data_IF_698118353697
#
_entry.id   IF_698118353697
#
_cell.length_a   1.000
_cell.length_b   1.000
_cell.length_c   1.000
_cell.angle_alpha   90.00
_cell.angle_beta   90.00
_cell.angle_gamma   90.00
#
_symmetry.space_group_name_H-M   'P 1'
#
loop_
_entity.id
_entity.type
_entity.pdbx_description
1 polymer ?
#
# COMPACT_ATOMS: atom_id res chain seq x y z
N UNK A 1 13.19 -31.73 -5.18
CA UNK A 1 12.63 -30.62 -5.95
C UNK A 1 13.33 -29.26 -6.23
N UNK A 2 12.86 -28.85 -7.44
CA UNK A 2 13.81 -27.81 -8.08
C UNK A 2 13.18 -26.59 -7.15
N UNK A 3 13.76 -25.41 -6.49
CA UNK A 3 12.94 -24.45 -6.24
C UNK A 3 12.45 -23.54 -6.90
N UNK A 4 11.08 -24.19 -7.37
CA UNK A 4 10.57 -23.18 -8.28
C UNK A 4 10.52 -21.64 -8.47
N UNK A 5 10.58 -20.89 -6.52
CA UNK A 5 10.63 -19.60 -6.33
C UNK A 5 11.71 -18.88 -6.65
N UNK A 6 12.61 -19.60 -6.48
CA UNK A 6 14.29 -19.49 -6.75
C UNK A 6 14.14 -19.00 -8.78
N UNK A 7 13.63 -19.73 -9.43
CA UNK A 7 14.12 -20.08 -10.82
C UNK A 7 12.98 -18.82 -10.92
N UNK A 8 11.42 -18.74 -10.68
CA UNK A 8 10.98 -17.30 -10.95
C UNK A 8 11.49 -16.01 -10.73
N UNK A 9 12.37 -16.16 -9.66
CA UNK A 9 13.05 -15.14 -9.16
C UNK A 9 14.15 -14.56 -10.37
N UNK A 10 14.99 -15.42 -10.25
CA UNK A 10 15.83 -15.58 -11.77
C UNK A 10 14.73 -14.67 -12.94
N UNK A 11 14.08 -15.54 -13.43
CA UNK A 11 13.01 -15.40 -14.80
C UNK A 11 13.01 -13.78 -14.23
N UNK A 12 12.85 -13.21 -13.65
CA UNK A 12 11.71 -11.80 -13.15
C UNK A 12 12.74 -10.94 -12.96
N UNK A 13 13.80 -11.18 -12.70
CA UNK A 13 15.55 -10.33 -12.52
C UNK A 13 15.48 -10.35 -14.11
N UNK A 14 15.81 -10.92 -15.19
CA UNK A 14 15.76 -10.93 -16.67
C UNK A 14 14.88 -9.79 -17.43
N UNK A 15 13.80 -9.64 -16.93
CA UNK A 15 13.20 -8.84 -17.79
C UNK A 15 13.68 -7.03 -17.58
N UNK A 16 13.07 -6.76 -18.38
CA UNK A 16 13.21 -5.28 -18.19
C UNK A 16 12.99 -4.42 -17.00
N UNK A 17 13.28 -3.33 -16.87
CA UNK A 17 12.79 -2.71 -15.31
C UNK A 17 11.22 -2.43 -15.35
N UNK A 18 10.45 -1.65 -16.53
CA UNK A 18 9.19 -1.90 -16.21
C UNK A 18 7.88 -2.75 -16.46
N UNK A 19 8.66 -3.97 -16.44
CA UNK A 19 8.26 -5.72 -16.75
C UNK A 19 7.97 -6.29 -15.65
N UNK A 20 9.53 -5.75 -14.62
CA UNK A 20 9.74 -6.17 -13.08
C UNK A 20 8.49 -5.34 -12.23
N UNK A 21 8.57 -4.15 -12.51
CA UNK A 21 7.59 -3.32 -11.75
C UNK A 21 6.61 -3.82 -12.17
N UNK A 22 5.80 -4.49 -13.36
CA UNK A 22 4.32 -4.67 -13.60
C UNK A 22 4.39 -6.20 -12.80
N UNK A 23 5.18 -7.10 -12.81
CA UNK A 23 5.40 -8.31 -12.36
C UNK A 23 5.22 -8.18 -10.51
N UNK A 24 5.92 -7.50 -9.85
CA UNK A 24 5.43 -6.90 -8.53
C UNK A 24 4.53 -6.70 -8.57
N UNK A 25 3.72 -5.74 -8.58
CA UNK A 25 2.11 -5.32 -8.96
C UNK A 25 0.99 -6.78 -8.96
N UNK A 26 1.20 -7.20 -10.03
CA UNK A 26 0.33 -8.29 -10.13
C UNK A 26 0.51 -9.56 -8.84
N UNK A 27 1.52 -9.57 -8.35
CA UNK A 27 2.27 -10.55 -7.25
C UNK A 27 1.51 -10.03 -6.33
N UNK A 28 1.99 -8.64 -5.54
CA UNK A 28 1.39 -7.98 -4.63
C UNK A 28 -0.29 -7.78 -4.75
N UNK A 29 -0.99 -7.48 -5.78
CA UNK A 29 -2.15 -7.81 -6.06
C UNK A 29 -2.83 -8.83 -5.51
N UNK A 30 -2.38 -10.09 -6.03
CA UNK A 30 -2.82 -11.50 -5.61
C UNK A 30 -2.66 -11.87 -3.99
N UNK A 31 -1.54 -11.01 -3.34
CA UNK A 31 -1.64 -11.45 -1.95
C UNK A 31 -2.68 -10.67 -1.39
N UNK A 32 -3.16 -9.27 -1.98
CA UNK A 32 -3.84 -8.53 -1.60
C UNK A 32 -5.57 -8.97 -1.63
N UNK A 33 -6.08 -9.53 -2.83
CA UNK A 33 -7.16 -9.59 -3.42
C UNK A 33 -7.74 -10.55 -1.84
N UNK A 34 -7.94 -11.35 -1.31
CA UNK A 34 -8.45 -11.77 -0.43
C UNK A 34 -9.02 -10.67 1.02
N UNK A 35 -7.84 -10.15 0.79
CA UNK A 35 -8.13 -8.90 2.12
C UNK A 35 -8.87 -8.31 2.08
N UNK A 36 -8.61 -7.54 0.51
CA UNK A 36 -9.43 -6.03 0.45
C UNK A 36 -10.39 -6.37 -0.13
N UNK A 37 -11.16 -7.57 -0.47
CA UNK A 37 -13.12 -7.98 -0.21
C UNK A 37 -13.03 -8.01 1.27
N UNK A 38 -12.59 -8.29 2.30
CA UNK A 38 -13.17 -8.15 3.48
C UNK A 38 -12.85 -6.88 4.62
N UNK A 39 -12.20 -6.04 3.74
CA UNK A 39 -11.46 -4.97 4.81
C UNK A 39 -12.40 -3.82 4.04
N UNK A 40 -12.55 -3.72 2.73
CA UNK A 40 -13.77 -2.45 1.97
C UNK A 40 -14.51 -2.06 2.73
N UNK A 41 -15.61 -2.29 3.30
CA UNK A 41 -16.64 -2.08 3.88
C UNK A 41 -15.98 -1.50 5.69
N UNK A 42 -15.17 -2.05 6.21
CA UNK A 42 -14.53 -1.46 7.63
C UNK A 42 -13.79 -0.30 7.66
N UNK A 43 -12.95 -0.07 6.52
CA UNK A 43 -12.50 0.83 5.79
C UNK A 43 -13.24 2.21 5.62
N UNK A 44 -14.44 1.91 4.46
CA UNK A 44 -15.91 2.69 3.90
C UNK A 44 -15.95 3.59 5.92
N UNK A 45 -16.90 2.52 6.58
CA UNK A 45 -17.19 2.77 7.66
C UNK A 45 -15.99 3.76 8.54
N UNK A 46 -15.19 3.07 8.73
CA UNK A 46 -14.00 4.14 9.24
C UNK A 46 -13.53 5.83 8.98
N UNK A 47 -13.72 5.65 7.10
CA UNK A 47 -13.39 6.76 6.62
C UNK A 47 -14.63 7.87 7.05
N UNK A 48 -15.72 7.34 6.99
CA UNK A 48 -17.20 8.19 7.04
C UNK A 48 -16.68 8.96 8.43
N UNK A 49 -16.20 7.94 9.48
CA UNK A 49 -16.67 8.01 10.49
C UNK A 49 -15.72 9.43 11.07
N UNK A 50 -14.29 9.16 10.62
CA UNK A 50 -12.91 10.18 10.41
C UNK A 50 -13.17 11.53 10.19
N UNK A 51 -13.49 11.50 8.78
CA UNK A 51 -14.18 12.72 8.12
C UNK A 51 -15.10 13.70 8.90
N UNK A 52 -16.50 12.84 9.64
CA UNK A 52 -17.26 13.24 10.02
C UNK A 52 -16.90 13.67 11.71
N UNK A 53 -15.96 12.97 12.34
CA UNK A 53 -15.00 13.91 13.87
C UNK A 53 -14.36 14.98 13.07
N UNK A 54 -13.50 15.02 11.68
CA UNK A 54 -12.83 16.37 11.49
C UNK A 54 -13.92 17.19 11.06
N UNK A 55 -14.94 17.30 10.33
CA UNK A 55 -15.99 18.49 10.52
C UNK A 55 -16.42 19.03 11.31
N UNK A 56 -17.22 18.12 12.35
CA UNK A 56 -17.18 18.64 13.71
C UNK A 56 -16.35 19.10 14.55
N UNK A 57 -15.01 19.07 14.31
CA UNK A 57 -13.81 19.62 15.38
C UNK A 57 -13.60 18.95 16.54
N UNK A 58 -14.27 17.56 16.49
CA UNK A 58 -13.55 16.38 17.81
C UNK A 58 -12.16 16.31 17.63
N UNK A 59 -11.55 16.35 16.08
CA UNK A 59 -10.07 15.87 16.08
C UNK A 59 -9.16 16.96 15.86
N UNK A 60 -8.37 16.96 16.63
CA UNK A 60 -6.98 17.83 15.99
C UNK A 60 -5.97 17.55 14.75
N UNK A 61 -6.69 18.52 13.59
CA UNK A 61 -5.53 18.12 12.54
C UNK A 61 -4.08 18.78 12.75
N UNK A 62 -3.21 17.71 11.59
CA UNK A 62 -1.71 18.73 11.85
C UNK A 62 -1.50 18.84 10.22
N UNK A 63 -0.87 19.98 10.61
CA UNK A 63 -0.67 20.82 9.30
C UNK A 63 -0.20 19.79 8.03
N UNK A 64 0.06 19.82 7.10
CA UNK A 64 0.26 19.00 6.24
C UNK A 64 1.78 18.97 6.01
N UNK A 65 1.94 20.29 5.48
CA UNK A 65 3.87 20.80 5.85
C UNK A 65 4.16 20.20 6.82
N UNK A 66 3.93 19.68 7.97
CA UNK A 66 5.17 19.06 9.31
C UNK A 66 4.86 18.02 8.95
N UNK A 67 3.52 16.96 8.59
CA UNK A 67 3.69 15.72 8.11
C UNK A 67 4.87 15.39 6.88
N UNK A 68 4.57 15.94 5.90
CA UNK A 68 5.32 15.84 4.85
C UNK A 68 7.23 15.87 5.24
N UNK A 69 7.36 16.84 6.10
CA UNK A 69 8.77 17.38 6.46
C UNK A 69 9.50 15.98 7.33
N UNK A 70 8.20 15.64 8.36
CA UNK A 70 8.47 14.13 8.94
C UNK A 70 9.04 13.16 8.21
N UNK A 71 7.97 13.03 7.23
CA UNK A 71 8.14 11.95 6.01
C UNK A 71 9.61 11.76 4.90
N UNK A 72 10.06 12.95 5.01
CA UNK A 72 11.04 13.25 4.37
C UNK A 72 12.06 12.76 5.03
N UNK A 73 12.56 12.88 6.18
CA UNK A 73 13.13 12.69 7.33
C UNK A 73 13.67 11.41 7.64
N UNK A 74 12.77 10.03 7.49
CA UNK A 74 12.59 8.81 7.72
C UNK A 74 12.87 8.19 6.61
N UNK A 75 12.79 8.65 5.31
CA UNK A 75 13.11 8.54 3.84
C UNK A 75 14.32 8.89 3.50
N UNK A 76 15.19 9.23 4.45
CA UNK A 76 16.60 9.54 3.45
C UNK A 76 17.41 8.32 4.90
#
# INVERSE_FOLDING_TARGET
MLDQVSELVNRGRALPPEDRERLVDQLLESLNEPAAAELNAAWESEIERRLAEYDQGHVQAIDAEEVFTKARRIAQ
#
